data_IF_768890528374
#
_entry.id   IF_768890528374
#
_cell.length_a   1.000
_cell.length_b   1.000
_cell.length_c   1.000
_cell.angle_alpha   90.00
_cell.angle_beta   90.00
_cell.angle_gamma   90.00
#
_symmetry.space_group_name_H-M   'P 1'
#
loop_
_entity.id
_entity.type
_entity.pdbx_description
1 polymer ?
#
# COMPACT_ATOMS: atom_id res chain seq x y z
N UNK A 1 2.38 9.42 -1.59
CA UNK A 1 2.42 8.48 -1.82
C UNK A 1 2.28 7.96 -0.23
N UNK A 2 1.95 6.57 0.21
CA UNK A 2 2.07 6.47 1.49
C UNK A 2 3.42 6.41 1.81
N UNK A 3 3.86 6.11 3.06
CA UNK A 3 5.03 5.73 3.81
C UNK A 3 4.19 4.42 4.76
N UNK A 4 5.51 3.89 4.97
CA UNK A 4 5.30 2.51 5.87
C UNK A 4 6.50 2.74 7.14
N UNK A 5 6.70 2.12 7.69
CA UNK A 5 7.44 1.85 9.13
C UNK A 5 8.08 1.01 9.00
N UNK A 6 9.25 0.44 8.91
CA UNK A 6 9.68 -1.19 8.93
C UNK A 6 10.83 -1.48 10.03
N UNK A 7 10.77 -2.32 10.46
CA UNK A 7 12.09 -2.97 11.24
C UNK A 7 12.08 -4.25 11.42
N UNK A 8 13.41 -4.51 10.90
CA UNK A 8 14.22 -5.84 10.62
C UNK A 8 14.20 -6.57 11.71
N UNK A 9 14.87 -6.46 12.50
CA UNK A 9 14.98 -6.50 13.79
C UNK A 9 13.61 -7.22 14.14
N UNK A 10 12.27 -6.85 14.14
CA UNK A 10 11.48 -7.57 14.82
C UNK A 10 10.17 -8.05 13.53
N UNK A 11 10.65 -8.10 12.21
CA UNK A 11 10.36 -8.76 11.06
C UNK A 11 8.99 -7.83 10.61
N UNK A 12 8.45 -6.49 11.44
CA UNK A 12 7.72 -5.90 11.00
C UNK A 12 7.12 -4.89 10.26
N UNK A 13 6.15 -4.64 9.61
CA UNK A 13 5.71 -3.65 8.56
C UNK A 13 4.52 -2.90 9.13
N UNK A 14 4.67 -1.79 9.56
CA UNK A 14 3.45 -0.81 10.08
C UNK A 14 2.44 -0.66 8.40
N UNK A 15 0.63 -0.38 8.85
CA UNK A 15 -0.03 -0.01 7.98
C UNK A 15 0.59 1.09 7.11
N UNK A 16 0.09 1.35 5.94
CA UNK A 16 0.24 2.36 5.14
C UNK A 16 -0.45 3.93 5.51
N UNK A 17 0.43 4.68 5.66
CA UNK A 17 -0.23 6.41 6.23
C UNK A 17 0.30 7.02 5.24
N UNK A 18 -0.87 7.87 4.70
CA UNK A 18 -0.76 9.19 3.60
C UNK A 18 0.23 10.12 4.43
N UNK A 19 0.42 10.51 5.28
CA UNK A 19 1.53 11.24 5.78
C UNK A 19 2.89 10.53 6.96
N UNK A 20 3.87 10.87 6.31
CA UNK A 20 5.31 10.17 7.02
C UNK A 20 5.16 10.15 8.63
N UNK A 21 4.67 11.61 8.77
CA UNK A 21 4.79 11.50 10.61
C UNK A 21 3.91 10.35 11.18
N UNK A 22 3.12 9.88 10.74
CA UNK A 22 2.06 8.88 11.54
C UNK A 22 2.75 7.29 11.15
N UNK A 23 3.64 7.26 10.41
CA UNK A 23 4.80 6.29 10.27
C UNK A 23 5.62 5.73 11.36
N UNK A 24 5.61 7.60 11.45
CA UNK A 24 7.14 7.56 12.57
C UNK A 24 6.51 7.26 14.08
N UNK A 25 5.35 8.32 14.39
CA UNK A 25 4.83 7.38 15.32
C UNK A 25 4.35 6.57 15.82
N UNK A 26 4.23 5.81 14.94
CA UNK A 26 4.03 3.95 14.75
C UNK A 26 5.22 3.53 15.35
N UNK A 27 6.42 3.84 15.05
CA UNK A 27 7.85 3.72 14.66
C UNK A 27 8.05 3.86 16.56
N UNK A 28 7.98 4.82 16.63
CA UNK A 28 8.18 5.89 18.12
C UNK A 28 7.42 4.52 19.28
N UNK A 29 6.02 4.58 18.75
CA UNK A 29 5.45 3.74 19.80
C UNK A 29 5.47 2.00 20.03
N UNK A 30 6.15 1.33 18.80
CA UNK A 30 6.89 0.28 18.47
C UNK A 30 8.36 0.03 19.64
N UNK A 31 9.23 1.35 19.22
CA UNK A 31 9.88 1.28 20.08
C UNK A 31 10.15 1.16 21.59
N UNK A 32 9.08 1.91 22.12
CA UNK A 32 8.70 2.05 23.31
C UNK A 32 8.49 0.75 23.93
N UNK A 33 7.47 0.30 23.27
CA UNK A 33 6.94 -1.02 23.94
C UNK A 33 7.87 -2.17 23.49
N UNK A 34 9.04 -2.37 22.74
CA UNK A 34 9.89 -3.63 22.17
C UNK A 34 11.63 -3.22 22.39
N UNK A 35 12.05 -1.96 22.64
CA UNK A 35 13.57 -1.60 22.12
C UNK A 35 13.72 -0.77 23.62
N UNK A 36 12.83 -0.55 24.53
CA UNK A 36 13.39 0.20 25.15
C UNK A 36 13.37 1.58 24.87
N UNK A 37 12.33 2.40 23.69
CA UNK A 37 13.24 3.17 23.10
C UNK A 37 14.34 3.29 22.00
N UNK A 38 14.98 2.33 22.11
CA UNK A 38 15.98 2.25 21.33
C UNK A 38 15.78 1.63 19.60
N UNK A 39 16.69 2.42 18.63
CA UNK A 39 16.71 2.45 17.20
C UNK A 39 17.38 1.22 16.46
N UNK A 40 16.82 0.14 16.90
CA UNK A 40 17.69 -1.35 15.82
C UNK A 40 18.24 -0.73 14.49
N UNK A 41 18.79 -1.70 13.98
CA UNK A 41 20.02 -1.32 13.11
C UNK A 41 19.18 -1.57 11.48
N UNK A 42 18.72 -0.82 10.49
CA UNK A 42 18.18 -1.14 9.55
C UNK A 42 16.34 -0.39 9.89
N UNK A 43 16.23 -0.12 11.06
CA UNK A 43 15.31 0.32 11.00
C UNK A 43 14.70 1.81 10.47
N UNK A 44 13.78 1.63 9.29
CA UNK A 44 13.25 3.08 8.73
C UNK A 44 11.99 3.12 8.49
N UNK A 45 11.89 4.49 8.14
CA UNK A 45 10.32 4.79 7.47
C UNK A 45 10.43 4.76 5.63
N UNK A 46 9.85 3.61 4.73
CA UNK A 46 10.04 4.47 3.62
C UNK A 46 8.72 4.93 3.03
N UNK A 47 8.74 5.50 1.75
CA UNK A 47 7.54 5.80 1.17
C UNK A 47 7.25 4.83 -0.14
N UNK A 48 5.95 4.28 0.55
CA UNK A 48 5.73 3.24 -0.78
C UNK A 48 5.27 3.68 -2.12
N UNK A 49 5.47 3.12 -3.07
CA UNK A 49 5.54 3.48 -3.91
C UNK A 49 3.76 3.26 -4.66
N UNK A 50 2.80 4.06 -4.60
CA UNK A 50 1.34 3.43 -5.02
C UNK A 50 2.04 2.45 -6.92
N UNK A 51 1.84 1.33 -6.31
CA UNK A 51 1.36 0.59 -7.42
C UNK A 51 0.28 0.61 -8.02
N UNK A 52 0.18 2.06 -9.25
CA UNK A 52 -1.29 1.80 -10.16
C UNK A 52 -1.15 1.05 -11.03
N UNK A 53 -2.28 0.25 -11.44
CA UNK A 53 -2.85 -0.88 -11.98
C UNK A 53 -2.28 -0.53 -13.30
N UNK A 54 -1.53 -1.27 -14.12
CA UNK A 54 -0.73 -0.96 -15.37
C UNK A 54 -2.31 -0.70 -16.17
N UNK A 55 -1.70 0.52 -17.02
CA UNK A 55 -2.67 1.45 -17.94
C UNK A 55 -3.09 0.17 -18.88
N UNK A 56 -2.22 -0.70 -19.69
CA UNK A 56 -3.01 -1.81 -20.46
C UNK A 56 -4.30 -2.69 -19.58
N UNK A 57 -3.63 -3.11 -18.39
CA UNK A 57 -4.63 -3.86 -17.86
C UNK A 57 -6.20 -3.14 -17.37
N UNK A 58 -5.93 -1.99 -17.22
CA UNK A 58 -7.12 -1.23 -17.05
C UNK A 58 -7.77 -0.95 -18.53
N UNK A 59 -7.21 -1.06 -19.67
CA UNK A 59 -7.37 -0.69 -20.68
C UNK A 59 -8.39 -2.31 -21.09
N UNK A 60 -7.60 -2.96 -20.83
CA UNK A 60 -8.20 -4.64 -21.58
C UNK A 60 -9.56 -4.88 -20.19
N UNK A 61 -9.53 -4.49 -19.32
CA UNK A 61 -10.89 -4.87 -18.29
C UNK A 61 -12.00 -4.09 -18.83
N UNK A 62 -11.72 -2.61 -19.19
CA UNK A 62 -12.65 -1.58 -19.81
C UNK A 62 -13.06 -1.96 -21.20
N UNK A 63 -12.38 -2.66 -21.67
CA UNK A 63 -12.92 -3.36 -23.10
C UNK A 63 -13.93 -4.64 -22.75
N UNK A 64 -13.40 -5.45 -21.60
CA UNK A 64 -14.30 -6.67 -21.50
C UNK A 64 -15.87 -5.98 -20.66
N UNK A 65 -15.21 -5.18 -20.12
CA UNK A 65 -16.59 -4.78 -19.55
C UNK A 65 -17.52 -4.01 -20.69
N UNK A 66 -16.95 -3.09 -22.00
CA UNK A 66 -17.73 -3.25 -23.33
C UNK A 66 -18.64 -4.02 -23.73
N UNK A 67 -17.23 -4.85 -23.89
CA UNK A 67 -18.18 -6.09 -24.78
C UNK A 67 -19.12 -7.48 -23.70
N UNK A 68 -18.80 -6.89 -22.58
CA UNK A 68 -20.25 -7.22 -21.64
C UNK A 68 -21.51 -7.07 -22.02
N UNK A 69 -21.29 -5.41 -21.61
CA UNK A 69 -22.79 -4.44 -21.52
C UNK A 69 -23.05 -4.71 -23.27
N UNK A 70 -22.37 -4.46 -24.45
CA UNK A 70 -22.90 -5.14 -25.72
C UNK A 70 -23.71 -6.13 -26.11
N UNK A 71 -23.43 -7.20 -25.50
CA UNK A 71 -23.81 -8.67 -25.69
C UNK A 71 -25.08 -8.80 -24.78
N UNK A 72 -25.19 -7.98 -23.15
CA UNK A 72 -26.39 -8.02 -22.56
C UNK A 72 -27.40 -6.80 -23.42
N UNK A 73 -27.02 -5.97 -24.19
CA UNK A 73 -27.83 -5.18 -25.17
C UNK A 73 -28.38 -5.65 -26.51
N UNK A 74 -28.00 -6.77 -26.95
CA UNK A 74 -27.85 -7.56 -27.99
C UNK A 74 -28.91 -8.80 -27.47
N UNK A 75 -28.82 -9.19 -26.29
CA UNK A 75 -29.79 -10.03 -25.68
C UNK A 75 -31.03 -9.78 -25.29
N UNK A 76 -31.21 -8.53 -25.15
CA UNK A 76 -32.26 -7.47 -24.99
C UNK A 76 -33.51 -6.78 -25.95
N UNK A 77 -32.78 -7.38 -27.04
CA UNK A 77 -33.47 -7.22 -28.36
C UNK A 77 -34.35 -7.98 -28.66
#
# INVERSE_FOLDING_TARGET
>A
MPYRYNCPRCAITSPSYWAEGRAQEWGDEHRDGRHDGGHPYGEHVEQTRLELPDTGQLGALAFVVALLLVALLVQAV
#
